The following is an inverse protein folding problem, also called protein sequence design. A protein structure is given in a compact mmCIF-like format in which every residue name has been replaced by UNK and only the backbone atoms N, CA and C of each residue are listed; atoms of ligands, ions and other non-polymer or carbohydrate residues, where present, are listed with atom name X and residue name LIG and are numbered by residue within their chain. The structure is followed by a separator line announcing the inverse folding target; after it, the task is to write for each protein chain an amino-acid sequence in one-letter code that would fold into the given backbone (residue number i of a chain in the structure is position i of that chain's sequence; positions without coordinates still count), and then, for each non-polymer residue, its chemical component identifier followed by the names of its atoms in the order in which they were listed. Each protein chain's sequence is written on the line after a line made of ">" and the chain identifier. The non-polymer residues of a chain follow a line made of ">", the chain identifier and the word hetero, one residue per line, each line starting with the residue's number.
data_IF_209519303333
#
_entry.id   IF_209519303333
#
_cell.length_a   1.000
_cell.length_b   1.000
_cell.length_c   1.000
_cell.angle_alpha   90.00
_cell.angle_beta   90.00
_cell.angle_gamma   90.00
#
_symmetry.space_group_name_H-M   'P 1'
#
loop_
_entity.id
_entity.type
_entity.pdbx_description
1 polymer ?
#
# COMPACT_ATOMS: atom_id res chain seq x y z
N UNK A 1 14.08 -18.37 -9.41
CA UNK A 1 13.22 -19.58 -8.75
C UNK A 1 11.85 -19.16 -8.68
N UNK A 2 11.32 -18.41 -8.38
CA UNK A 2 9.81 -18.22 -8.07
C UNK A 2 9.40 -18.14 -9.60
N UNK A 3 9.76 -16.61 -10.19
CA UNK A 3 9.79 -16.31 -11.76
C UNK A 3 9.71 -16.83 -12.65
N UNK A 4 11.03 -18.03 -12.56
CA UNK A 4 11.18 -18.88 -13.09
C UNK A 4 10.18 -20.21 -13.65
N UNK A 5 9.95 -20.28 -12.25
CA UNK A 5 8.70 -21.47 -12.20
C UNK A 5 7.07 -20.93 -12.49
N UNK A 6 7.56 -19.77 -13.53
CA UNK A 6 5.96 -19.46 -13.63
C UNK A 6 5.11 -18.49 -13.03
N UNK A 7 5.64 -17.47 -12.26
CA UNK A 7 4.70 -17.14 -11.22
C UNK A 7 5.04 -15.52 -11.78
N UNK A 8 4.72 -14.94 -12.52
CA UNK A 8 5.19 -13.65 -13.31
C UNK A 8 4.74 -12.55 -12.21
N UNK A 9 3.44 -12.49 -12.14
CA UNK A 9 3.08 -11.48 -11.29
C UNK A 9 2.85 -11.59 -9.87
N UNK A 10 3.35 -10.40 -9.44
CA UNK A 10 3.38 -9.88 -7.98
C UNK A 10 2.07 -9.38 -7.64
N UNK A 11 0.54 -10.26 -7.17
CA UNK A 11 -0.18 -9.52 -6.51
C UNK A 11 -0.95 -8.86 -5.36
N UNK A 12 -0.08 -9.33 -4.51
CA UNK A 12 0.00 -8.33 -3.27
C UNK A 12 1.25 -8.96 -2.52
N UNK A 13 1.98 -7.91 -1.62
CA UNK A 13 2.90 -7.60 -0.62
C UNK A 13 2.59 -7.39 0.39
N UNK A 14 2.36 -8.11 1.37
CA UNK A 14 1.42 -7.53 2.81
C UNK A 14 2.67 -7.64 4.02
N UNK A 15 3.06 -6.29 4.40
CA UNK A 15 3.83 -6.75 6.31
C UNK A 15 2.42 -7.20 7.12
N UNK A 16 3.96 -8.03 7.85
CA UNK A 16 3.13 -8.47 9.31
C UNK A 16 4.33 -8.89 10.59
N UNK A 17 3.77 -8.00 11.39
CA UNK A 17 4.21 -8.14 12.86
C UNK A 17 3.77 -9.37 13.38
N UNK A 18 4.50 -10.75 13.15
CA UNK A 18 4.39 -12.21 13.74
C UNK A 18 4.59 -12.38 15.34
N UNK A 19 4.81 -10.84 16.07
CA UNK A 19 5.54 -11.16 17.58
C UNK A 19 6.79 -10.85 17.79
N UNK A 20 7.37 -11.78 17.48
CA UNK A 20 8.79 -11.90 17.75
C UNK A 20 9.73 -11.71 16.40
N UNK A 21 9.23 -11.46 15.29
CA UNK A 21 10.04 -11.00 14.34
C UNK A 21 8.65 -10.34 13.37
N UNK A 22 9.41 -9.50 12.49
CA UNK A 22 8.60 -8.87 11.71
C UNK A 22 9.22 -9.08 10.26
N UNK A 23 7.74 -9.15 9.47
CA UNK A 23 8.20 -9.71 7.81
C UNK A 23 7.03 -9.35 6.65
N UNK A 24 6.88 -9.86 5.53
CA UNK A 24 6.60 -9.42 4.43
C UNK A 24 5.63 -11.38 4.54
N UNK A 25 4.72 -11.08 3.67
CA UNK A 25 3.94 -12.20 2.97
C UNK A 25 3.74 -11.44 1.75
N UNK A 26 4.25 -12.30 0.32
CA UNK A 26 4.07 -12.07 -1.22
C UNK A 26 3.02 -12.93 -1.65
N UNK A 27 2.21 -12.54 -2.24
CA UNK A 27 1.13 -13.48 -3.43
C UNK A 27 1.90 -13.61 -4.43
N UNK A 28 1.89 -14.35 -5.33
CA UNK A 28 1.94 -14.90 -6.62
C UNK A 28 0.99 -15.09 -7.60
N UNK A 29 0.61 -14.68 -8.72
CA UNK A 29 -0.29 -15.33 -9.41
C UNK A 29 0.61 -15.90 -10.75
N UNK A 30 0.52 -17.38 -10.96
CA UNK A 30 0.93 -17.53 -12.81
C UNK A 30 -0.72 -17.10 -14.01
N UNK A 31 0.02 -16.41 -14.85
CA UNK A 31 -0.56 -15.87 -15.83
C UNK A 31 -1.01 -16.94 -16.34
N UNK A 32 -0.33 -18.29 -16.93
CA UNK A 32 -0.80 -18.96 -17.24
C UNK A 32 -2.08 -20.38 -16.65
N UNK A 33 -1.87 -20.29 -15.83
CA UNK A 33 -2.78 -21.35 -15.24
C UNK A 33 -3.60 -20.55 -14.48
N UNK A 34 -3.41 -19.69 -13.70
CA UNK A 34 -4.02 -19.09 -12.19
C UNK A 34 -3.52 -19.32 -11.49
N UNK A 35 -2.38 -20.33 -11.40
CA UNK A 35 -1.89 -20.85 -9.83
C UNK A 35 -1.47 -19.77 -8.87
N UNK A 36 -1.71 -19.83 -7.58
CA UNK A 36 -0.96 -18.90 -6.41
C UNK A 36 -0.30 -19.55 -5.63
N UNK A 37 0.58 -18.57 -5.27
CA UNK A 37 1.78 -19.03 -4.27
C UNK A 37 1.99 -17.85 -3.37
N UNK A 38 1.82 -17.98 -2.22
CA UNK A 38 2.55 -17.58 -1.16
C UNK A 38 3.81 -17.96 -0.80
N UNK A 39 4.51 -16.81 -0.30
CA UNK A 39 6.03 -16.63 0.45
C UNK A 39 6.27 -15.78 1.57
N UNK A 40 6.13 -16.26 2.66
CA UNK A 40 6.78 -15.59 3.49
C UNK A 40 8.18 -15.25 3.99
N UNK A 41 8.54 -14.37 4.05
CA UNK A 41 10.18 -13.87 4.50
C UNK A 41 9.83 -13.07 6.16
N UNK A 42 11.00 -13.09 6.69
CA UNK A 42 10.91 -12.73 8.09
C UNK A 42 11.96 -12.50 8.52
N UNK A 43 12.56 -11.47 9.48
CA UNK A 43 13.37 -10.69 10.39
C UNK A 43 13.08 -10.95 11.28
N UNK A 44 13.92 -11.16 12.39
CA UNK A 44 14.34 -11.06 13.50
C UNK A 44 14.48 -9.90 14.43
N UNK A 45 15.60 -9.29 13.50
CA UNK A 45 15.56 -7.64 13.84
C UNK A 45 14.33 -6.87 14.35
N UNK A 46 13.68 -6.45 15.40
CA UNK A 46 12.69 -5.81 15.71
C UNK A 46 13.35 -3.97 15.54
N UNK A 47 14.40 -3.44 15.71
CA UNK A 47 15.01 -2.92 15.68
C UNK A 47 15.10 -1.99 15.05
N UNK A 48 16.03 -2.96 13.77
CA UNK A 48 16.69 -2.25 12.17
C UNK A 48 15.83 -3.33 10.94
N UNK A 49 14.81 -3.57 10.74
CA UNK A 49 14.47 -4.45 10.34
C UNK A 49 14.73 -4.38 8.64
N UNK A 50 15.46 -5.46 8.24
CA UNK A 50 15.88 -5.53 6.58
C UNK A 50 15.72 -6.47 6.15
N UNK A 51 15.15 -6.39 4.96
CA UNK A 51 14.84 -7.59 3.89
C UNK A 51 15.26 -7.18 2.52
N UNK A 52 15.82 -7.82 1.75
CA UNK A 52 16.11 -7.62 0.39
C UNK A 52 14.98 -7.38 -0.54
N UNK A 53 14.65 -5.41 -1.58
CA UNK A 53 13.87 -6.09 -2.32
C UNK A 53 13.80 -6.59 -3.61
N UNK A 54 12.43 -6.79 -4.05
CA UNK A 54 12.20 -7.49 -5.04
C UNK A 54 12.01 -6.91 -6.82
N UNK A 55 11.94 -4.99 -6.11
CA UNK A 55 11.28 -4.41 -7.27
C UNK A 55 12.35 -4.52 -8.46
N UNK A 56 13.37 -5.18 -8.81
CA UNK A 56 14.04 -5.15 -9.85
C UNK A 56 13.61 -6.71 -10.38
N UNK A 57 12.44 -7.62 -10.38
CA UNK A 57 12.00 -8.75 -10.27
C UNK A 57 10.10 -8.59 -10.72
N UNK A 58 9.87 -7.52 -10.14
CA UNK A 58 8.35 -7.45 -10.04
C UNK A 58 8.46 -5.57 -9.89
N UNK A 59 7.70 -5.35 -10.48
CA UNK A 59 7.89 -3.59 -10.74
C UNK A 59 6.50 -2.95 -9.85
N UNK A 60 5.76 -3.68 -8.92
CA UNK A 60 4.14 -3.54 -8.33
C UNK A 60 4.84 -3.33 -6.90
N UNK A 61 6.07 -4.32 -6.53
CA UNK A 61 6.86 -4.09 -5.26
C UNK A 61 7.14 -2.78 -4.95
N UNK A 62 7.57 -2.11 -6.28
CA UNK A 62 8.14 -0.31 -5.69
C UNK A 62 7.19 0.28 -4.73
N UNK A 63 5.61 0.27 -5.07
CA UNK A 63 4.73 1.22 -3.97
C UNK A 63 4.87 0.10 -2.85
N UNK A 64 4.25 -1.47 -3.17
CA UNK A 64 3.95 -2.21 -1.39
C UNK A 64 5.32 -2.07 -0.88
N UNK A 65 6.48 -2.22 -1.00
CA UNK A 65 7.51 -2.09 -0.52
C UNK A 65 7.66 -0.84 1.05
N UNK A 66 7.19 0.32 -0.37
CA UNK A 66 7.03 1.40 0.35
C UNK A 66 5.81 1.56 1.62
N UNK A 67 5.21 0.86 1.38
CA UNK A 67 3.83 0.67 2.52
C UNK A 67 4.28 -0.08 3.48
N UNK A 68 4.78 -1.36 3.43
CA UNK A 68 5.74 -2.14 3.82
C UNK A 68 6.38 -1.28 5.33
N UNK A 69 7.02 -0.59 4.06
CA UNK A 69 8.09 0.44 5.06
C UNK A 69 7.45 1.08 6.11
N UNK A 70 6.59 1.84 5.72
CA UNK A 70 5.42 2.94 6.12
C UNK A 70 4.95 2.27 7.12
N UNK A 71 4.28 1.55 7.53
CA UNK A 71 3.93 0.77 8.51
C UNK A 71 4.19 0.01 9.35
N UNK A 72 5.46 -0.49 8.71
CA UNK A 72 5.96 -1.57 10.06
C UNK A 72 7.64 -1.44 10.37
N UNK A 73 7.70 -0.16 9.38
CA UNK A 73 9.78 -0.12 9.16
C UNK A 73 10.40 -0.96 8.66
N UNK A 74 9.94 -2.13 7.83
CA UNK A 74 10.86 -3.22 7.35
C UNK A 74 11.53 -2.12 6.07
N UNK A 75 12.93 -1.99 5.83
CA UNK A 75 14.08 -1.56 5.31
C UNK A 75 13.91 -2.55 4.05
N UNK A 76 13.82 -1.86 2.91
CA UNK A 76 14.03 -3.30 1.86
C UNK A 76 15.49 -2.29 1.16
N UNK A 77 16.33 -3.36 0.74
CA UNK A 77 17.96 -3.32 0.98
C UNK A 77 17.59 -3.36 -0.75
N UNK A 78 18.25 -2.37 -1.52
CA UNK A 78 18.69 -2.01 -3.10
C UNK A 78 17.07 -2.04 -3.92
N UNK A 79 15.84 -1.17 -2.63
CA UNK A 79 14.89 -0.36 -3.06
C UNK A 79 15.63 0.74 -3.49
N UNK A 80 15.22 1.59 -4.88
CA UNK A 80 15.73 2.55 -5.55
C UNK A 80 14.85 4.02 -4.80
N UNK A 81 14.11 3.75 -4.09
CA UNK A 81 13.08 4.72 -3.49
C UNK A 81 12.23 4.46 -1.92
N UNK A 82 13.35 4.39 -0.72
CA UNK A 82 12.35 3.89 0.32
C UNK A 82 12.11 4.95 1.51
N UNK A 83 10.46 5.59 0.82
CA UNK A 83 10.53 6.63 1.75
C UNK A 83 9.11 6.40 2.06
N UNK A 84 7.93 7.19 3.57
CA UNK A 84 6.89 6.85 3.63
C UNK A 84 6.17 7.21 2.15
N UNK A 85 5.30 6.54 2.13
CA UNK A 85 3.89 6.75 0.89
C UNK A 85 2.48 7.29 1.83
N UNK A 86 1.54 6.74 2.45
CA UNK A 86 0.95 7.42 2.99
C UNK A 86 1.06 8.22 4.64
N UNK A 87 1.93 8.36 4.77
CA UNK A 87 2.57 8.77 6.17
C UNK A 87 3.01 9.84 5.97
N UNK A 88 3.06 10.78 6.68
CA UNK A 88 3.84 11.90 6.74
C UNK A 88 5.20 11.47 6.94
N UNK A 89 6.13 12.12 6.14
CA UNK A 89 7.62 11.69 6.35
C UNK A 89 7.85 11.95 8.25
N UNK A 90 7.62 12.88 8.45
CA UNK A 90 7.99 12.80 9.68
C UNK A 90 6.98 12.31 10.93
N UNK A 91 6.24 11.39 10.56
CA UNK A 91 5.41 10.68 11.42
C UNK A 91 6.34 9.67 12.29
N UNK A 92 6.16 10.00 13.81
CA UNK A 92 7.16 8.87 14.40
C UNK A 92 6.39 7.51 14.92
N UNK A 93 6.91 6.54 14.28
CA UNK A 93 7.12 5.48 14.65
C UNK A 93 6.22 4.56 13.47
N UNK A 94 5.88 3.09 13.63
CA UNK A 94 5.17 2.52 12.57
C UNK A 94 4.08 2.06 13.20
N UNK A 95 2.93 2.71 12.77
CA UNK A 95 1.28 2.68 13.36
C UNK A 95 1.27 0.72 13.45
N UNK A 96 1.39 0.25 12.42
CA UNK A 96 0.93 -1.43 12.38
C UNK A 96 1.63 -2.59 13.29
N UNK A 97 2.67 -2.04 13.67
CA UNK A 97 3.10 -3.13 14.47
C UNK A 97 2.59 -2.82 16.23
N UNK A 98 2.51 -4.35 16.96
CA UNK A 98 1.76 -4.15 18.19
C UNK A 98 2.00 -3.81 18.88
N UNK A 99 3.21 -3.27 18.99
CA UNK A 99 4.46 -2.50 20.06
C UNK A 99 4.40 -1.44 19.48
N UNK A 100 3.36 -0.42 18.90
CA UNK A 100 3.40 0.70 18.79
C UNK A 100 2.25 1.49 19.65
N UNK A 101 3.02 2.74 19.84
CA UNK A 101 2.34 4.07 21.07
C UNK A 101 0.96 4.48 20.23
N UNK A 102 -0.07 4.12 20.42
CA UNK A 102 -0.95 4.86 20.03
C UNK A 102 -1.31 6.89 20.61
N UNK A 103 -0.74 7.17 21.42
CA UNK A 103 -0.45 8.27 22.19
C UNK A 103 -0.70 9.53 20.99
N UNK A 104 -2.00 10.62 21.48
CA UNK A 104 -1.82 11.63 20.60
C UNK A 104 -0.74 12.22 20.58
N UNK A 105 0.06 12.64 21.90
CA UNK A 105 1.32 13.32 22.05
C UNK A 105 2.62 12.85 20.80
N UNK A 106 2.04 11.15 20.44
CA UNK A 106 3.38 11.03 19.69
C UNK A 106 3.37 11.43 17.91
N UNK A 107 2.16 11.78 17.54
CA UNK A 107 2.04 12.51 16.13
C UNK A 107 0.77 13.26 16.38
N UNK A 108 1.15 14.62 16.68
CA UNK A 108 -0.47 15.99 16.86
C UNK A 108 -0.60 16.16 15.82
N UNK A 109 -2.28 16.07 15.76
CA UNK A 109 -2.43 17.13 14.81
C UNK A 109 -2.01 17.72 14.38
N UNK A 110 -1.14 18.26 13.01
CA UNK A 110 -0.75 19.41 12.61
C UNK A 110 -1.82 20.14 11.76
N UNK A 111 -2.14 21.53 12.17
CA UNK A 111 -3.03 22.48 11.12
C UNK A 111 -2.28 23.32 10.17
N UNK A 112 -0.87 23.36 9.91
CA UNK A 112 -0.13 23.69 9.25
C UNK A 112 1.14 22.60 8.55
N UNK A 113 1.03 22.26 7.42
CA UNK A 113 2.26 21.79 6.66
C UNK A 113 3.39 22.76 6.73
N UNK A 114 4.46 22.39 7.17
CA UNK A 114 5.85 22.74 7.46
C UNK A 114 6.28 21.89 6.27
N UNK A 115 7.57 22.31 5.78
CA UNK A 115 7.86 21.82 4.70
C UNK A 115 8.95 20.37 5.41
N UNK A 116 8.49 19.14 5.47
CA UNK A 116 9.06 17.97 5.42
C UNK A 116 9.58 17.55 4.59
N UNK A 117 11.05 17.12 4.98
CA UNK A 117 12.16 16.68 4.06
C UNK A 117 11.87 15.34 3.08
N UNK A 118 11.64 15.04 2.34
CA UNK A 118 10.78 14.15 1.33
C UNK A 118 12.18 13.35 0.48
N UNK A 119 13.03 13.86 0.59
CA UNK A 119 14.29 13.23 -0.07
C UNK A 119 14.03 11.61 0.20
N UNK A 120 14.17 11.09 -1.95
CA UNK A 120 14.61 9.46 -1.55
C UNK A 120 15.23 8.82 -0.90
N UNK A 121 15.79 7.52 -0.19
CA UNK A 121 16.70 6.75 0.68
C UNK A 121 16.89 5.25 -0.21
N UNK A 122 18.12 5.33 -0.50
CA UNK A 122 18.09 4.01 -1.27
C UNK A 122 19.08 3.20 0.18
N UNK A 123 19.01 2.32 0.45
CA UNK A 123 19.77 1.03 1.76
C UNK A 123 20.09 0.36 0.40
N UNK A 124 21.90 0.08 0.37
CA UNK A 124 22.55 -0.42 -0.52
C UNK A 124 23.36 -1.57 0.55
N UNK A 125 23.74 -2.56 -0.45
CA UNK A 125 24.64 -3.74 0.73
C UNK A 125 26.09 -3.71 0.04
N UNK A 126 26.96 -3.33 0.72
CA UNK A 126 28.12 -3.51 0.11
C UNK A 126 29.10 -5.15 -0.06
N UNK A 127 30.03 -5.55 -0.68
CA UNK A 127 30.85 -7.01 -0.60
C UNK A 127 30.87 -7.35 0.69
N UNK A 128 30.61 -6.68 1.44
CA UNK A 128 31.49 -7.02 3.28
C UNK A 128 29.82 -7.24 3.95
N UNK A 129 28.75 -7.42 3.09
CA UNK A 129 27.40 -7.18 3.58
C UNK A 129 26.47 -5.40 4.71
N UNK A 130 27.91 -4.61 4.53
CA UNK A 130 27.60 -3.75 5.46
C UNK A 130 26.80 -2.79 4.65
N UNK A 131 25.36 -2.52 5.27
CA UNK A 131 24.13 -2.05 4.29
C UNK A 131 24.30 0.06 4.81
N UNK A 132 24.38 0.86 4.07
CA UNK A 132 24.66 1.93 3.82
C UNK A 132 23.11 3.00 3.63
N UNK A 133 23.16 3.54 3.81
CA UNK A 133 21.81 4.73 3.18
C UNK A 133 22.44 5.75 2.38
N UNK A 134 21.77 5.86 1.15
CA UNK A 134 22.13 6.92 0.31
C UNK A 134 21.14 7.92 0.12
N UNK A 135 20.93 9.10 0.23
CA UNK A 135 19.93 10.22 0.61
C UNK A 135 19.71 10.65 -1.24
N UNK A 136 19.00 10.91 -1.72
CA UNK A 136 18.97 11.82 -2.95
C UNK A 136 17.66 12.48 -3.30
N UNK A 137 17.86 13.55 -3.52
CA UNK A 137 16.48 14.25 -4.09
C UNK A 137 15.41 13.89 -4.66
N UNK A 138 14.32 14.16 -4.79
CA UNK A 138 13.18 13.54 -5.79
C UNK A 138 13.55 14.07 -6.76
N UNK A 139 13.45 15.35 -7.27
CA UNK A 139 13.62 16.31 -7.86
C UNK A 139 14.50 17.47 -7.64
N UNK A 140 15.50 17.58 -8.72
CA UNK A 140 16.80 18.44 -8.85
C UNK A 140 16.21 20.49 -9.10
N UNK A 141 16.74 21.19 -8.15
CA UNK A 141 16.55 22.72 -8.49
C UNK A 141 16.03 23.22 -9.92
N UNK A 142 16.49 22.99 -10.64
CA UNK A 142 16.77 22.74 -12.23
C UNK A 142 15.46 22.00 -13.10
N UNK A 143 14.85 21.87 -12.51
CA UNK A 143 13.36 20.92 -12.47
C UNK A 143 12.26 21.59 -12.97
N UNK A 144 11.48 22.08 -13.92
CA UNK A 144 9.94 22.49 -13.66
C UNK A 144 8.89 21.47 -13.04
N UNK A 145 8.42 21.32 -12.08
CA UNK A 145 7.49 20.60 -11.29
C UNK A 145 6.49 21.26 -11.20
N UNK A 146 5.52 20.77 -11.69
CA UNK A 146 3.95 21.07 -11.77
C UNK A 146 3.04 19.84 -10.98
N UNK A 147 2.40 20.07 -9.91
CA UNK A 147 1.50 19.53 -9.20
C UNK A 147 0.12 19.33 -9.85
N UNK A 148 0.04 18.29 -10.11
CA UNK A 148 -1.47 18.06 -10.70
C UNK A 148 -2.13 16.91 -9.32
N UNK A 149 -3.49 17.94 -8.82
CA UNK A 149 -3.96 17.32 -8.32
C UNK A 149 -4.02 17.66 -6.53
N UNK A 150 -4.20 17.82 -5.15
CA UNK A 150 -5.00 16.33 -4.73
C UNK A 150 -6.64 16.57 -5.60
N UNK A 151 -7.01 17.87 -5.28
CA UNK A 151 -8.65 17.60 -6.44
C UNK A 151 -8.31 18.51 -7.53
N UNK A 152 -8.05 17.22 -8.67
CA UNK A 152 -8.16 17.98 -10.13
C UNK A 152 -9.24 16.85 -10.85
N UNK A 153 -9.72 17.64 -11.73
CA UNK A 153 -10.89 16.82 -12.61
C UNK A 153 -9.76 15.41 -13.00
N UNK A 154 -9.06 15.34 -13.56
CA UNK A 154 -8.33 14.24 -14.39
C UNK A 154 -7.61 13.18 -13.28
N UNK A 155 -7.91 13.46 -12.06
CA UNK A 155 -7.35 12.14 -10.94
C UNK A 155 -8.61 11.62 -10.72
N UNK A 156 -9.24 12.05 -10.83
CA UNK A 156 -11.07 11.55 -10.43
C UNK A 156 -11.51 10.87 -9.00
N UNK A 157 -10.64 11.57 -7.84
CA UNK A 157 -10.10 11.38 -6.28
C UNK A 157 -9.31 12.00 -6.20
N UNK A 158 -9.07 11.52 -5.23
CA UNK A 158 -7.64 12.55 -4.12
C UNK A 158 -6.29 11.69 -4.17
N UNK A 159 -5.77 12.23 -5.46
CA UNK A 159 -4.97 12.00 -5.82
C UNK A 159 -3.60 12.84 -5.90
N UNK A 160 -2.49 13.28 -5.69
CA UNK A 160 -1.54 14.23 -6.38
C UNK A 160 -0.26 13.59 -6.99
N UNK A 161 0.18 13.89 -7.98
CA UNK A 161 1.32 13.74 -8.77
C UNK A 161 2.08 14.98 -8.97
N UNK A 162 3.48 15.07 -8.49
CA UNK A 162 4.33 15.78 -8.42
C UNK A 162 5.14 15.27 -10.10
N UNK A 163 4.83 16.11 -10.96
CA UNK A 163 5.47 15.70 -12.61
C UNK A 163 6.50 16.43 -12.89
N UNK A 164 7.79 16.56 -13.44
CA UNK A 164 8.99 16.97 -13.51
C UNK A 164 8.12 17.18 -15.35
N UNK A 165 8.78 18.57 -15.96
CA UNK A 165 8.37 18.66 -17.11
C UNK A 165 8.91 19.26 -17.68
N UNK A 166 9.35 18.87 -19.18
CA UNK A 166 10.24 19.35 -20.10
C UNK A 166 9.64 20.01 -21.53
N UNK A 167 9.54 20.91 -21.68
CA UNK A 167 8.19 21.21 -22.18
C UNK A 167 7.08 20.78 -22.12
N UNK A 168 6.24 20.01 -22.94
CA UNK A 168 5.00 19.22 -22.68
C UNK A 168 5.36 17.44 -22.52
N UNK A 169 6.70 17.52 -22.85
CA UNK A 169 7.03 15.51 -22.46
C UNK A 169 7.47 15.80 -20.32
N UNK A 170 6.87 14.44 -19.99
CA UNK A 170 6.90 13.87 -18.74
C UNK A 170 8.28 13.47 -18.50
N UNK A 171 9.15 14.13 -17.84
CA UNK A 171 10.06 13.46 -17.67
C UNK A 171 9.97 12.21 -16.43
N UNK A 172 9.78 12.64 -15.39
CA UNK A 172 9.13 12.07 -13.73
C UNK A 172 8.03 12.05 -13.15
N UNK A 173 7.24 11.56 -12.50
CA UNK A 173 6.43 11.53 -11.79
C UNK A 173 6.75 11.07 -10.67
N UNK A 174 5.85 11.77 -9.63
CA UNK A 174 6.40 11.38 -8.28
C UNK A 174 4.70 11.25 -7.48
N UNK A 175 4.43 10.14 -7.07
CA UNK A 175 3.09 9.98 -6.53
C UNK A 175 2.84 10.37 -5.42
N UNK A 176 2.26 10.78 -4.42
CA UNK A 176 1.46 11.13 -3.19
C UNK A 176 0.35 10.88 -3.00
N UNK A 177 0.31 10.27 -1.88
CA UNK A 177 -1.10 9.25 -1.84
C UNK A 177 -1.59 9.63 -0.52
N UNK A 178 -2.24 8.96 0.17
CA UNK A 178 -3.09 9.45 1.55
C UNK A 178 -3.64 10.35 2.29
N UNK A 179 -3.78 11.31 1.23
CA UNK A 179 -5.37 12.15 1.66
C UNK A 179 -6.24 11.93 2.26
N UNK A 180 -6.56 10.63 1.90
CA UNK A 180 -8.05 9.98 2.71
C UNK A 180 -7.58 8.69 3.49
N UNK A 181 -6.21 8.22 3.72
CA UNK A 181 -6.16 6.89 4.18
C UNK A 181 -6.29 7.70 6.04
N UNK A 182 -7.24 6.50 6.23
CA UNK A 182 -7.25 6.24 7.85
C UNK A 182 -7.48 5.29 8.54
N UNK A 183 -6.44 4.75 8.61
CA UNK A 183 -6.09 3.41 9.37
C UNK A 183 -6.59 2.40 9.56
N UNK A 184 -7.52 2.15 8.53
CA UNK A 184 -8.72 1.29 8.82
C UNK A 184 -7.95 -0.29 8.68
N UNK A 185 -6.71 -0.60 8.83
CA UNK A 185 -6.15 -1.78 9.09
C UNK A 185 -6.03 -1.79 10.53
N UNK A 186 -5.42 -0.81 11.31
CA UNK A 186 -5.35 -0.46 13.08
C UNK A 186 -6.91 -0.55 13.44
N UNK A 187 -7.90 0.11 12.95
CA UNK A 187 -9.21 0.08 13.68
C UNK A 187 -9.90 -1.23 13.48
N UNK A 188 -9.64 -1.70 11.97
CA UNK A 188 -10.53 -3.31 12.13
C UNK A 188 -9.58 -4.22 13.33
N UNK A 189 -8.31 -4.17 13.73
CA UNK A 189 -7.69 -5.18 15.08
C UNK A 189 -8.98 -4.92 16.07
N UNK A 190 -9.31 -3.80 16.26
CA UNK A 190 -10.21 -3.53 17.49
C UNK A 190 -11.71 -3.83 17.50
N UNK A 191 -12.59 -4.25 15.88
CA UNK A 191 -13.38 -4.37 15.69
C UNK A 191 -13.91 -5.92 15.28
N UNK A 192 -15.28 -6.32 15.75
CA UNK A 192 -15.80 -7.48 14.79
C UNK A 192 -15.80 -7.30 13.37
N UNK A 193 -15.84 -8.46 12.20
CA UNK A 193 -15.79 -8.51 11.35
C UNK A 193 -17.20 -7.49 10.62
N UNK A 194 -18.24 -8.04 11.19
CA UNK A 194 -19.38 -6.76 10.78
C UNK A 194 -19.42 -5.59 11.24
N UNK A 195 -18.34 -4.92 12.05
CA UNK A 195 -18.32 -3.81 12.82
C UNK A 195 -17.45 -3.40 11.55
N UNK A 196 -16.25 -3.64 10.97
CA UNK A 196 -15.51 -3.62 10.34
C UNK A 196 -15.86 -3.53 8.70
N UNK A 197 -17.31 -3.83 8.75
CA UNK A 197 -17.84 -3.52 6.59
C UNK A 197 -18.03 -2.45 6.57
N UNK A 198 -18.28 -1.26 7.71
CA UNK A 198 -18.22 -0.02 7.18
C UNK A 198 -17.23 0.83 6.55
N UNK A 199 -15.67 0.23 7.17
CA UNK A 199 -14.63 0.43 6.28
C UNK A 199 -14.38 0.61 4.97
N UNK A 200 -14.57 -0.70 4.35
CA UNK A 200 -14.54 -1.43 3.08
C UNK A 200 -15.17 -0.73 2.07
N UNK A 201 -16.18 -0.21 2.51
CA UNK A 201 -17.73 0.28 1.84
C UNK A 201 -16.58 1.70 1.07
N UNK A 202 -15.56 2.55 1.88
CA UNK A 202 -15.44 3.46 1.52
C UNK A 202 -13.76 3.42 0.90
N UNK A 203 -13.16 2.16 0.86
CA UNK A 203 -12.10 1.95 -0.36
C UNK A 203 -12.31 2.27 -1.77
N UNK A 204 -13.30 2.04 -2.30
CA UNK A 204 -13.60 2.37 -3.92
C UNK A 204 -14.98 3.20 -3.37
N UNK A 205 -15.15 4.13 -2.53
CA UNK A 205 -16.72 4.77 -2.44
C UNK A 205 -17.56 4.75 -4.02
N UNK A 206 -17.24 4.78 -5.37
CA UNK A 206 -17.87 5.11 -5.99
C UNK A 206 -18.79 3.39 -6.31
N UNK A 207 -17.51 2.19 -5.97
CA UNK A 207 -18.09 1.02 -5.86
C UNK A 207 -18.04 0.23 -4.70
N UNK A 208 -18.85 0.81 -4.14
CA UNK A 208 -18.65 0.44 -2.31
C UNK A 208 -19.09 -1.33 -1.86
N UNK A 209 -20.38 -1.54 -2.41
CA UNK A 209 -21.23 -2.59 -2.26
C UNK A 209 -19.88 -3.78 -2.71
N UNK A 210 -19.77 -3.94 -3.84
CA UNK A 210 -18.58 -4.93 -4.31
C UNK A 210 -17.10 -5.34 -3.08
N UNK A 211 -16.95 -4.05 -2.30
CA UNK A 211 -15.95 -3.79 -1.91
C UNK A 211 -16.07 -4.74 -0.44
N UNK A 212 -17.79 -4.16 0.43
CA UNK A 212 -18.43 -5.03 1.19
C UNK A 212 -18.75 -6.48 1.20
N UNK A 213 -18.74 -7.14 -0.05
CA UNK A 213 -19.09 -7.87 -0.46
C UNK A 213 -17.77 -9.24 -0.52
N UNK A 214 -16.65 -8.31 -1.61
CA UNK A 214 -15.81 -9.32 -0.80
C UNK A 214 -15.41 -9.89 0.34
N UNK A 215 -14.90 -8.37 1.54
CA UNK A 215 -14.67 -8.70 2.49
C UNK A 215 -15.70 -9.98 3.41
N UNK A 216 -17.68 -9.74 3.02
CA UNK A 216 -18.41 -10.53 3.42
C UNK A 216 -17.81 -12.39 2.75
N UNK A 217 -17.25 -12.24 1.86
CA UNK A 217 -17.04 -13.71 0.90
C UNK A 217 -15.35 -14.25 1.73
N UNK A 218 -14.53 -13.58 2.01
CA UNK A 218 -13.68 -13.63 3.15
C UNK A 218 -13.95 -14.63 4.48
N UNK A 219 -14.88 -13.69 4.66
CA UNK A 219 -15.48 -14.12 6.49
C UNK A 219 -15.77 -15.59 6.06
N UNK A 220 -16.89 -15.47 5.12
CA UNK A 220 -17.68 -16.45 4.98
C UNK A 220 -16.96 -18.32 4.56
N UNK A 221 -15.64 -18.21 3.63
CA UNK A 221 -15.00 -18.77 3.25
C UNK A 221 -14.05 -19.04 4.52
N UNK A 222 -13.67 -18.61 5.17
CA UNK A 222 -13.04 -18.75 6.49
C UNK A 222 -13.61 -19.46 7.80
N UNK A 223 -14.93 -19.20 7.74
CA UNK A 223 -15.87 -19.67 8.56
C UNK A 223 -16.86 -20.96 8.20
N UNK A 224 -16.53 -21.28 6.77
CA UNK A 224 -17.55 -22.44 6.36
C UNK A 224 -19.01 -21.54 6.38
N UNK A 225 -19.33 -20.87 6.29
CA UNK A 225 -20.22 -20.60 6.23
C UNK A 225 -20.85 -20.38 4.54
N UNK A 226 -21.89 -21.73 4.30
CA UNK A 226 -23.21 -21.86 3.08
C UNK A 226 -24.19 -21.05 2.96
N UNK A 227 -23.80 -19.87 1.87
CA UNK A 227 -24.82 -18.42 1.87
C UNK A 227 -26.17 -19.17 0.74
N UNK A 228 -27.59 -18.95 0.96
CA UNK A 228 -28.66 -19.66 0.28
C UNK A 228 -28.26 -19.01 -1.08
N UNK A 229 -28.79 -19.42 -1.93
CA UNK A 229 -28.36 -19.01 -3.10
C UNK A 229 -29.42 -17.78 -3.59
N UNK A 230 -30.29 -17.70 -3.02
CA UNK A 230 -31.18 -16.14 -3.31
C UNK A 230 -30.29 -15.29 -2.69
N UNK A 231 -29.57 -15.05 -1.50
CA UNK A 231 -28.34 -14.16 -1.39
C UNK A 231 -27.52 -13.75 -2.36
N UNK A 232 -26.67 -15.19 -3.18
CA UNK A 232 -25.70 -15.19 -3.76
C UNK A 232 -26.49 -14.16 -5.03
N UNK A 233 -27.29 -14.63 -5.40
CA UNK A 233 -27.98 -14.26 -6.95
C UNK A 233 -28.62 -12.11 -6.55
N UNK A 234 -29.07 -11.94 -5.40
CA UNK A 234 -29.23 -10.64 -4.81
C UNK A 234 -27.91 -9.97 -4.78
N UNK A 235 -26.77 -10.21 -4.38
CA UNK A 235 -25.25 -9.71 -4.45
C UNK A 235 -24.79 -9.43 -5.09
N UNK A 236 -25.01 -10.18 -6.55
CA UNK A 236 -24.47 -10.25 -7.68
C UNK A 236 -25.52 -9.53 -8.61
N UNK A 237 -26.58 -9.26 -8.25
CA UNK A 237 -27.36 -8.01 -8.80
C UNK A 237 -27.01 -6.81 -8.47
N UNK A 238 -26.76 -6.53 -7.16
CA UNK A 238 -26.70 -5.86 -6.23
C UNK A 238 -25.25 -4.48 -6.61
N UNK A 239 -24.38 -5.69 -7.24
CA UNK A 239 -22.70 -5.68 -7.17
C UNK A 239 -22.84 -5.19 -8.69
N UNK A 240 -23.20 -4.98 -9.89
CA UNK A 240 -23.76 -4.78 -10.74
C UNK A 240 -24.30 -3.72 -11.03
N UNK A 241 -25.81 -3.49 -10.57
CA UNK A 241 -26.05 -1.81 -10.23
C UNK A 241 -25.13 -1.29 -9.71
N UNK A 242 -24.13 -1.43 -8.56
CA UNK A 242 -22.94 -0.89 -8.60
C UNK A 242 -22.30 -0.30 -9.32
N UNK A 243 -21.76 -0.77 -9.90
CA UNK A 243 -21.28 -0.99 -11.16
C UNK A 243 -21.40 -0.17 -12.28
N UNK A 244 -22.58 -0.34 -12.81
CA UNK A 244 -23.18 0.72 -13.66
C UNK A 244 -23.36 2.20 -12.94
N UNK A 245 -24.08 1.95 -12.10
CA UNK A 245 -23.76 3.45 -11.05
C UNK A 245 -22.34 4.35 -11.22
N UNK A 246 -21.11 3.67 -10.84
CA UNK A 246 -19.78 4.15 -11.02
C UNK A 246 -19.26 4.08 -12.36
N UNK A 247 -19.33 3.70 -13.54
CA UNK A 247 -19.17 3.77 -14.90
C UNK A 247 -20.11 5.18 -15.38
N UNK A 248 -21.28 5.12 -15.07
CA UNK A 248 -22.00 6.52 -14.91
C UNK A 248 -21.51 7.88 -14.70
N UNK A 249 -21.28 7.32 -13.27
CA UNK A 249 -20.25 8.80 -12.72
C UNK A 249 -18.93 9.38 -13.50
N UNK A 250 -18.41 7.74 -14.14
CA UNK A 250 -16.89 8.00 -14.76
C UNK A 250 -17.11 8.85 -15.79
N UNK A 251 -18.05 8.89 -16.86
CA UNK A 251 -18.24 8.98 -18.19
C UNK A 251 -19.06 10.35 -17.99
#
# INVERSE_FOLDING_TARGET
>A
AIKEAGYEWLTALIGEDFGEALGCVYYFTSVKDNSKLSAIVKTEDRENPMIHSVSDLWKDALLEEREVYDFYGIKFINHPDMRRLFLRNDWVGFPLRKDYDESEELNPVRLYHEEVDDSSVTYVEDENGKVSAKKVDVFTSDEFVVNIGPQHPATHGVLRFRTSLDGEEIKKIDLVCGYIHRGIEKLSEKLTYAQSTHFFDRMDYFSALPNEHCLCMCVEKALGIEVPRRAQVIRVMVDELSRIASHLLFF
#
